data_IF_946435335394
#
_entry.id   IF_946435335394
#
_cell.length_a   1.000
_cell.length_b   1.000
_cell.length_c   1.000
_cell.angle_alpha   90.00
_cell.angle_beta   90.00
_cell.angle_gamma   90.00
#
_symmetry.space_group_name_H-M   'P 1'
#
loop_
_entity.id
_entity.type
_entity.pdbx_description
1 polymer ?
#
# COMPACT_ATOMS: atom_id res chain seq x y z
N UNK A 1 -38.54 30.96 -48.24
CA UNK A 1 -37.57 30.79 -46.94
C UNK A 1 -39.10 30.77 -46.90
N UNK A 2 -38.77 29.46 -45.55
CA UNK A 2 -39.91 29.57 -44.65
C UNK A 2 -39.05 28.16 -43.12
N UNK A 3 -37.79 27.78 -43.42
CA UNK A 3 -37.55 26.33 -42.39
C UNK A 3 -36.30 26.85 -41.81
N UNK A 4 -35.11 27.94 -42.00
CA UNK A 4 -34.40 27.97 -41.47
C UNK A 4 -34.75 28.59 -39.98
N UNK A 5 -36.37 29.71 -39.66
CA UNK A 5 -36.73 29.91 -38.49
C UNK A 5 -37.01 29.43 -37.46
N UNK A 6 -36.90 27.61 -37.78
CA UNK A 6 -37.81 26.90 -36.69
C UNK A 6 -36.74 26.64 -35.77
N UNK A 7 -35.84 26.08 -36.19
CA UNK A 7 -34.79 25.55 -35.40
C UNK A 7 -33.88 26.36 -35.10
N UNK A 8 -34.12 27.64 -34.65
CA UNK A 8 -33.29 28.90 -33.51
C UNK A 8 -33.82 28.72 -32.67
N UNK A 9 -35.29 28.51 -32.37
CA UNK A 9 -36.07 28.59 -30.97
C UNK A 9 -36.48 27.29 -30.58
N UNK A 10 -36.23 25.82 -30.97
CA UNK A 10 -35.59 24.71 -30.35
C UNK A 10 -34.34 24.63 -29.28
N UNK A 11 -33.30 25.89 -29.30
CA UNK A 11 -31.62 25.72 -29.02
C UNK A 11 -31.76 27.15 -28.11
N UNK A 12 -33.38 28.01 -27.46
CA UNK A 12 -33.39 28.57 -26.27
C UNK A 12 -33.78 28.23 -24.83
N UNK A 13 -34.26 26.78 -25.35
CA UNK A 13 -35.37 25.89 -24.28
C UNK A 13 -34.70 24.97 -23.11
N UNK A 14 -33.58 25.02 -23.36
CA UNK A 14 -32.82 24.00 -22.23
C UNK A 14 -32.13 24.85 -21.42
N UNK A 15 -32.23 25.53 -21.07
CA UNK A 15 -31.12 26.45 -20.17
C UNK A 15 -31.87 27.15 -19.04
N UNK A 16 -33.06 27.09 -18.92
CA UNK A 16 -34.15 27.23 -17.53
C UNK A 16 -34.20 25.96 -16.02
N UNK A 17 -33.66 24.66 -16.11
CA UNK A 17 -33.56 23.93 -15.13
C UNK A 17 -32.38 23.26 -14.50
N UNK A 18 -31.36 24.27 -14.32
CA UNK A 18 -30.47 23.85 -13.42
C UNK A 18 -30.45 24.58 -12.18
N UNK A 19 -31.12 23.85 -11.14
CA UNK A 19 -31.21 24.19 -9.57
C UNK A 19 -30.48 24.45 -8.45
N UNK A 20 -30.09 25.24 -8.35
CA UNK A 20 -28.77 25.68 -7.45
C UNK A 20 -29.15 25.53 -6.06
N UNK A 21 -29.35 24.03 -6.03
CA UNK A 21 -29.31 23.59 -5.05
C UNK A 21 -28.18 22.13 -4.41
N UNK A 22 -27.15 22.55 -5.26
CA UNK A 22 -25.91 21.72 -4.84
C UNK A 22 -24.53 22.54 -4.12
N UNK A 23 -24.81 23.78 -4.28
CA UNK A 23 -23.67 24.76 -3.44
C UNK A 23 -23.49 24.28 -1.91
N UNK A 24 -23.97 23.61 -1.46
CA UNK A 24 -23.64 23.23 0.19
C UNK A 24 -22.93 22.12 0.53
N UNK A 25 -22.01 20.97 -0.22
CA UNK A 25 -20.91 20.41 0.28
C UNK A 25 -19.76 20.43 -0.08
N UNK A 26 -19.29 21.43 -0.14
CA UNK A 26 -17.74 22.35 -0.47
C UNK A 26 -17.32 22.99 0.93
N UNK A 27 -18.11 23.16 1.87
CA UNK A 27 -17.48 24.48 3.03
C UNK A 27 -17.52 23.47 4.05
N UNK A 28 -16.43 22.54 4.20
CA UNK A 28 -16.05 22.09 4.95
C UNK A 28 -14.62 22.97 4.99
N UNK A 29 -14.60 23.72 5.86
CA UNK A 29 -13.06 23.88 5.52
C UNK A 29 -12.34 23.22 6.13
N UNK A 30 -11.75 22.31 5.37
CA UNK A 30 -10.60 21.43 6.43
C UNK A 30 -9.47 22.25 7.20
N UNK A 31 -9.47 21.96 8.48
CA UNK A 31 -8.42 22.56 9.13
C UNK A 31 -6.83 22.90 8.30
N UNK A 32 -6.34 23.72 8.12
CA UNK A 32 -4.74 23.97 7.56
C UNK A 32 -3.92 23.20 8.26
N UNK A 33 -3.37 22.00 7.40
CA UNK A 33 -2.53 21.11 8.75
C UNK A 33 -1.37 21.70 8.81
N UNK A 34 -1.08 22.04 10.42
CA UNK A 34 -0.04 22.78 10.11
C UNK A 34 1.64 21.70 10.74
N UNK A 35 2.25 21.20 10.11
CA UNK A 35 2.99 19.93 10.30
C UNK A 35 4.22 20.59 10.83
N UNK A 36 4.37 22.05 10.77
CA UNK A 36 5.51 22.86 11.64
C UNK A 36 5.78 22.40 12.68
N UNK A 37 4.61 22.51 13.96
CA UNK A 37 4.64 22.11 15.03
C UNK A 37 5.07 21.37 15.94
N UNK A 38 6.05 20.14 14.87
CA UNK A 38 6.19 18.55 15.37
C UNK A 38 5.22 17.82 16.28
N UNK A 39 3.79 18.39 16.41
CA UNK A 39 2.95 17.63 17.05
C UNK A 39 1.92 16.96 15.73
N UNK A 40 1.92 15.65 15.60
CA UNK A 40 0.93 14.97 14.58
C UNK A 40 -0.25 14.67 14.95
N UNK A 41 -1.30 15.50 14.92
CA UNK A 41 -2.62 14.76 15.06
C UNK A 41 -3.34 13.05 14.45
N UNK A 42 -4.19 12.86 15.30
CA UNK A 42 -4.85 11.57 14.64
C UNK A 42 -5.01 12.05 13.05
N UNK A 43 -6.17 12.91 13.29
CA UNK A 43 -7.03 13.51 12.37
C UNK A 43 -6.35 13.95 10.81
N UNK A 44 -5.32 14.87 11.44
CA UNK A 44 -4.11 15.22 10.21
C UNK A 44 -3.42 13.82 9.92
N UNK A 45 -3.07 12.67 10.65
CA UNK A 45 -2.38 11.85 10.02
C UNK A 45 -3.40 11.16 9.04
N UNK A 46 -4.62 11.01 9.15
CA UNK A 46 -5.94 10.25 8.72
C UNK A 46 -5.77 11.18 7.30
N UNK A 47 -6.05 12.66 7.22
CA UNK A 47 -5.61 13.53 6.00
C UNK A 47 -4.91 12.89 5.40
N UNK A 48 -3.56 12.82 5.40
CA UNK A 48 -2.70 12.46 4.91
C UNK A 48 -2.54 11.18 4.48
N UNK A 49 -2.61 10.05 5.52
CA UNK A 49 -3.48 9.00 4.82
C UNK A 49 -4.20 8.88 3.58
N UNK A 50 -5.65 9.98 3.38
CA UNK A 50 -6.44 9.97 2.67
C UNK A 50 -6.21 10.52 1.30
N UNK A 51 -5.19 11.72 0.78
CA UNK A 51 -4.39 12.28 0.31
C UNK A 51 -4.02 11.44 -0.70
N UNK A 52 -3.43 10.27 -0.01
CA UNK A 52 -2.58 9.42 -0.87
C UNK A 52 -2.67 7.89 -1.32
N UNK A 53 -4.36 7.85 -0.02
CA UNK A 53 -5.09 6.67 -0.86
C UNK A 53 -6.10 6.10 -1.63
N UNK A 54 -5.84 6.99 -2.94
CA UNK A 54 -6.47 7.16 -4.21
C UNK A 54 -5.25 6.91 -5.19
N UNK A 55 -4.35 5.40 -5.08
CA UNK A 55 -3.65 5.10 -6.05
C UNK A 55 -4.81 5.19 -8.08
N UNK A 56 -5.71 5.13 -7.90
CA UNK A 56 -6.71 4.88 -9.23
C UNK A 56 -6.27 3.38 -9.53
N UNK A 57 -5.73 3.31 -11.18
CA UNK A 57 -4.97 2.30 -11.25
C UNK A 57 -3.58 2.09 -11.05
N UNK A 58 -3.33 1.15 -10.22
CA UNK A 58 -1.73 0.78 -9.90
C UNK A 58 -1.69 -0.30 -11.18
N UNK A 59 0.36 0.07 -11.09
CA UNK A 59 0.93 -0.81 -11.89
C UNK A 59 0.39 -2.14 -12.38
N UNK A 60 0.05 -2.87 -11.85
CA UNK A 60 0.07 -4.36 -11.77
C UNK A 60 -1.53 -4.37 -12.24
N UNK A 61 -2.10 -3.82 -12.93
CA UNK A 61 -3.50 -3.78 -13.56
C UNK A 61 -3.35 -3.56 -14.85
N UNK A 62 -3.81 -4.58 -15.70
CA UNK A 62 -4.02 -4.56 -17.52
C UNK A 62 -3.99 -3.66 -17.72
N UNK A 63 -5.30 -2.53 -17.73
CA UNK A 63 -5.11 -1.41 -18.40
C UNK A 63 -4.26 0.25 -17.22
N UNK A 64 -3.31 -0.37 -17.29
CA UNK A 64 -2.80 0.74 -16.28
C UNK A 64 -1.92 1.61 -17.49
N UNK A 65 -1.17 0.57 -19.30
CA UNK A 65 -0.90 1.82 -19.71
C UNK A 65 -1.41 2.89 -20.26
N UNK A 66 -3.25 3.07 -20.61
CA UNK A 66 -3.94 3.55 -20.54
C UNK A 66 -3.59 5.04 -19.62
N UNK A 67 -3.40 4.71 -18.40
CA UNK A 67 -2.74 5.86 -17.23
C UNK A 67 -1.67 6.64 -17.65
N UNK A 68 -0.25 5.55 -18.27
CA UNK A 68 0.78 6.49 -18.21
C UNK A 68 0.57 6.91 -19.43
N UNK A 69 -0.39 6.72 -20.78
CA UNK A 69 -0.27 7.00 -22.39
C UNK A 69 -1.05 8.29 -21.81
N UNK A 70 -2.09 8.84 -20.58
CA UNK A 70 -2.80 9.89 -20.87
C UNK A 70 -2.22 11.28 -19.83
N UNK A 71 -1.26 10.60 -19.44
CA UNK A 71 -0.46 11.54 -18.17
C UNK A 71 1.10 12.16 -19.23
N UNK A 72 1.21 11.05 -20.48
CA UNK A 72 2.24 11.71 -21.31
C UNK A 72 1.74 12.10 -22.08
N UNK A 73 -0.15 12.46 -22.36
CA UNK A 73 -0.46 13.28 -23.56
C UNK A 73 -0.66 14.88 -22.96
N UNK A 74 -1.10 14.60 -21.37
CA UNK A 74 -1.21 15.47 -20.76
C UNK A 74 0.03 16.33 -20.57
N UNK A 75 1.52 15.83 -20.25
CA UNK A 75 2.45 16.47 -20.21
C UNK A 75 2.56 17.33 -21.52
N UNK A 76 2.37 16.80 -22.80
CA UNK A 76 2.98 16.76 -23.87
C UNK A 76 2.12 18.22 -24.42
N UNK A 77 1.21 17.89 -23.94
CA UNK A 77 -0.20 19.25 -24.33
C UNK A 77 0.23 20.51 -23.18
N UNK A 78 0.38 20.19 -21.71
CA UNK A 78 1.22 21.19 -21.12
C UNK A 78 2.51 22.06 -21.95
N UNK A 79 2.11 23.38 -22.35
CA UNK A 79 3.54 24.34 -22.33
C UNK A 79 4.00 25.31 -21.36
N UNK A 80 3.13 25.49 -20.47
CA UNK A 80 3.66 26.34 -19.80
C UNK A 80 4.69 25.60 -18.63
N UNK A 81 5.35 26.25 -18.17
CA UNK A 81 6.52 25.40 -17.15
C UNK A 81 6.66 25.46 -16.04
N UNK A 82 5.85 26.23 -15.58
CA UNK A 82 5.10 26.13 -14.07
C UNK A 82 3.85 25.17 -13.95
N UNK A 83 3.08 24.79 -14.99
CA UNK A 83 1.86 24.16 -14.86
C UNK A 83 2.54 22.29 -15.26
N UNK A 84 3.73 22.82 -16.06
CA UNK A 84 4.27 21.20 -16.33
C UNK A 84 4.96 20.63 -14.84
N UNK A 85 5.45 22.03 -14.20
CA UNK A 85 6.09 21.33 -13.04
C UNK A 85 5.28 20.79 -12.04
N UNK A 86 4.35 21.64 -12.03
CA UNK A 86 2.66 21.14 -11.18
C UNK A 86 2.58 19.83 -11.38
N UNK A 87 2.57 19.34 -12.85
CA UNK A 87 2.12 18.29 -13.19
C UNK A 87 2.99 17.07 -12.82
N UNK A 88 4.59 17.14 -12.90
CA UNK A 88 5.71 16.04 -12.36
C UNK A 88 4.96 16.08 -10.69
N UNK A 89 4.68 17.03 -9.85
CA UNK A 89 4.42 16.93 -8.51
C UNK A 89 3.09 16.40 -8.49
N UNK A 90 2.35 16.14 -9.03
CA UNK A 90 0.82 15.35 -9.08
C UNK A 90 1.44 14.16 -9.66
N UNK A 91 2.23 13.92 -10.85
CA UNK A 91 2.79 12.53 -10.88
C UNK A 91 3.08 11.74 -9.62
N UNK A 92 4.40 12.46 -9.14
CA UNK A 92 5.35 12.23 -8.23
C UNK A 92 3.82 11.74 -6.80
N UNK A 93 3.19 12.14 -6.51
CA UNK A 93 1.88 11.98 -6.00
C UNK A 93 0.83 10.92 -6.25
N UNK A 94 1.15 11.00 -7.05
CA UNK A 94 0.33 9.37 -7.77
C UNK A 94 0.97 8.21 -7.46
N UNK A 95 2.50 8.32 -7.86
CA UNK A 95 3.69 7.33 -7.84
C UNK A 95 3.62 6.82 -6.49
N UNK A 96 3.76 7.89 -5.54
CA UNK A 96 3.81 7.35 -3.73
C UNK A 96 2.17 6.80 -3.28
N UNK A 97 1.21 7.02 -3.47
CA UNK A 97 -0.22 6.49 -3.64
C UNK A 97 -0.11 4.77 -4.27
N UNK A 98 0.31 4.56 -5.02
CA UNK A 98 0.78 3.25 -5.76
C UNK A 98 1.85 2.34 -5.13
N UNK A 99 2.73 2.97 -4.30
CA UNK A 99 4.02 2.02 -3.75
C UNK A 99 3.27 1.68 -2.28
N UNK A 100 2.32 2.74 -1.66
CA UNK A 100 1.21 2.89 -0.62
C UNK A 100 0.84 1.48 -1.08
N UNK A 101 -0.13 1.33 -1.93
CA UNK A 101 -1.11 0.49 -2.28
C UNK A 101 -0.77 -1.25 -2.53
N UNK A 102 0.37 -0.78 -3.60
CA UNK A 102 1.18 -2.26 -3.56
C UNK A 102 1.61 -2.86 -2.57
N UNK A 103 2.65 -2.01 -1.33
CA UNK A 103 3.31 -2.58 -0.11
C UNK A 103 1.94 -3.38 0.85
N UNK A 104 0.67 -2.39 0.62
CA UNK A 104 -0.38 -3.18 1.40
C UNK A 104 -0.97 -4.39 0.68
N UNK A 105 -0.66 -4.78 -0.78
CA UNK A 105 -0.97 -6.00 -1.58
C UNK A 105 0.70 -7.15 -1.60
N UNK A 106 1.46 -6.65 -0.34
CA UNK A 106 2.59 -7.48 -0.02
C UNK A 106 3.47 -7.45 -1.75
N UNK A 107 3.60 -6.20 -2.65
CA UNK A 107 3.75 -6.51 -3.85
C UNK A 107 5.15 -5.59 -3.78
N UNK A 108 5.97 -5.52 -2.82
CA UNK A 108 7.10 -5.33 -3.02
C UNK A 108 8.12 -4.89 -4.05
N UNK A 109 8.37 -5.58 -5.38
CA UNK A 109 8.71 -5.28 -6.25
C UNK A 109 8.27 -4.05 -7.13
N UNK A 110 7.34 -4.54 -7.16
CA UNK A 110 5.77 -3.25 -8.23
C UNK A 110 6.22 -2.04 -7.55
N UNK A 111 6.24 -2.21 -5.86
CA UNK A 111 6.39 -0.85 -4.85
C UNK A 111 7.52 -0.02 -5.31
N UNK A 112 8.80 -0.71 -5.46
CA UNK A 112 10.23 -0.06 -5.88
C UNK A 112 10.15 0.38 -6.72
N UNK A 113 9.48 -0.21 -8.08
CA UNK A 113 9.20 0.39 -9.49
C UNK A 113 9.03 1.77 -9.53
N UNK A 114 7.51 1.80 -8.50
CA UNK A 114 6.74 3.19 -8.03
C UNK A 114 8.02 3.81 -7.26
N UNK A 115 8.44 3.63 -6.36
CA UNK A 115 9.19 4.74 -6.02
C UNK A 115 10.26 5.07 -6.72
N UNK A 116 10.97 4.36 -7.51
CA UNK A 116 11.75 4.29 -8.52
C UNK A 116 10.91 5.75 -9.65
N UNK A 117 10.22 5.10 -10.09
CA UNK A 117 9.04 6.66 -10.72
C UNK A 117 9.19 7.99 -10.06
N UNK A 118 8.46 7.80 -8.73
CA UNK A 118 8.41 9.07 -7.71
C UNK A 118 9.58 9.44 -7.55
N UNK A 119 10.80 9.14 -7.21
CA UNK A 119 12.57 9.43 -7.49
C UNK A 119 12.32 10.60 -9.13
N UNK A 120 11.76 9.97 -9.79
CA UNK A 120 12.04 10.47 -11.18
C UNK A 120 10.92 11.63 -11.66
N UNK A 121 10.14 11.50 -11.05
CA UNK A 121 9.24 12.96 -11.30
C UNK A 121 9.24 14.00 -10.53
N UNK A 122 10.10 13.57 -9.19
CA UNK A 122 10.34 14.80 -8.50
C UNK A 122 11.81 15.16 -9.24
N UNK A 123 12.75 14.38 -10.04
CA UNK A 123 13.55 15.17 -10.25
C UNK A 123 13.46 16.01 -12.15
N UNK A 124 12.08 15.57 -12.37
CA UNK A 124 11.55 16.38 -13.61
C UNK A 124 10.66 17.74 -13.27
N UNK A 125 10.28 17.36 -12.02
CA UNK A 125 9.86 18.78 -11.43
C UNK A 125 10.63 19.52 -11.01
N UNK A 126 11.92 19.26 -10.61
CA UNK A 126 13.12 20.48 -10.26
C UNK A 126 13.72 21.10 -11.68
N UNK A 127 13.86 20.02 -12.26
CA UNK A 127 14.21 20.61 -14.00
C UNK A 127 13.46 21.22 -14.58
N UNK A 128 12.17 20.92 -14.68
CA UNK A 128 11.01 21.72 -14.93
C UNK A 128 10.40 23.47 -14.80
N UNK A 129 10.72 23.40 -13.19
CA UNK A 129 10.55 24.29 -12.68
C UNK A 129 11.15 25.29 -12.93
N UNK A 130 12.93 25.00 -12.45
CA UNK A 130 14.06 25.88 -12.69
C UNK A 130 14.50 26.82 -12.01
N UNK A 131 13.74 28.17 -12.40
CA UNK A 131 13.69 29.54 -11.83
C UNK A 131 12.11 29.99 -11.07
N UNK A 132 11.37 28.94 -11.65
CA UNK A 132 9.92 29.47 -11.30
C UNK A 132 9.65 28.43 -9.87
N UNK A 133 10.52 27.72 -9.55
CA UNK A 133 9.93 27.13 -8.48
C UNK A 133 9.58 27.65 -7.19
N UNK A 134 10.56 29.05 -7.39
CA UNK A 134 9.77 30.16 -6.05
C UNK A 134 8.23 30.13 -5.94
N UNK A 135 7.11 30.07 -7.39
CA UNK A 135 5.97 30.04 -7.81
C UNK A 135 5.21 28.57 -7.34
N UNK A 136 6.06 27.72 -7.24
CA UNK A 136 5.33 26.64 -6.37
C UNK A 136 5.80 26.05 -5.23
N UNK A 137 6.21 26.78 -4.47
CA UNK A 137 7.22 26.75 -3.23
C UNK A 137 6.48 25.99 -2.08
N UNK A 138 5.16 26.58 -1.91
CA UNK A 138 4.67 26.36 -0.86
C UNK A 138 3.80 25.22 -0.64
N UNK A 139 3.01 25.34 -2.46
CA UNK A 139 2.56 23.49 -2.93
C UNK A 139 3.42 22.11 -3.13
N UNK A 140 4.91 22.18 -3.30
CA UNK A 140 5.82 21.85 -3.44
C UNK A 140 6.47 21.04 -2.17
N UNK A 141 6.72 22.09 -1.08
CA UNK A 141 6.76 21.91 0.12
C UNK A 141 6.07 21.13 1.34
N UNK A 142 4.64 21.43 1.33
CA UNK A 142 3.63 20.94 1.74
C UNK A 142 3.21 19.38 0.91
N UNK A 143 3.49 19.21 -0.35
CA UNK A 143 3.25 18.00 -1.13
C UNK A 143 4.71 16.71 -0.43
N UNK A 144 6.16 17.67 -0.65
CA UNK A 144 6.89 16.59 0.00
C UNK A 144 7.25 16.01 1.63
N UNK A 145 6.41 17.26 2.48
CA UNK A 145 6.61 16.86 3.60
C UNK A 145 5.73 15.87 4.09
N UNK A 146 4.48 15.74 3.30
CA UNK A 146 3.29 14.99 3.52
C UNK A 146 3.75 13.40 3.00
N UNK A 147 4.29 13.24 1.99
CA UNK A 147 5.26 12.57 1.58
C UNK A 147 6.46 11.73 2.16
N UNK A 148 7.09 12.39 2.88
CA UNK A 148 7.59 11.51 4.23
C UNK A 148 7.48 11.04 4.90
N UNK A 149 6.00 11.82 5.71
CA UNK A 149 5.38 11.28 6.29
C UNK A 149 4.82 9.60 6.00
N UNK A 150 4.38 9.59 4.50
CA UNK A 150 3.50 8.46 3.95
C UNK A 150 5.08 7.64 3.83
N UNK A 151 6.07 8.06 3.02
CA UNK A 151 6.93 7.28 2.88
C UNK A 151 7.56 6.36 4.53
N UNK A 152 7.56 7.31 5.42
CA UNK A 152 7.88 6.15 6.69
C UNK A 152 6.86 5.56 7.31
N UNK A 153 5.17 6.14 7.04
CA UNK A 153 4.61 4.81 7.19
C UNK A 153 4.20 3.46 6.47
N UNK A 154 4.57 4.03 5.12
CA UNK A 154 5.08 2.75 4.16
C UNK A 154 6.36 2.09 4.59
N UNK A 155 7.21 2.50 5.34
CA UNK A 155 8.45 1.66 5.32
C UNK A 155 8.29 0.81 6.99
N UNK A 156 7.62 1.31 7.98
CA UNK A 156 6.76 0.30 9.07
C UNK A 156 6.25 -0.89 8.59
N UNK A 157 5.29 -0.93 6.91
CA UNK A 157 4.76 -2.38 6.70
C UNK A 157 5.37 -2.74 5.20
N UNK A 158 6.46 -2.74 5.29
CA UNK A 158 7.60 -3.37 4.25
C UNK A 158 8.51 -4.54 4.76
N UNK A 159 8.95 -5.77 4.37
CA UNK A 159 9.81 -6.21 4.39
C UNK A 159 11.55 -5.62 4.60
N UNK A 160 12.20 -5.81 4.96
CA UNK A 160 13.61 -6.04 5.28
C UNK A 160 14.40 -5.84 3.76
N UNK A 161 14.09 -6.50 2.98
CA UNK A 161 14.24 -6.08 1.26
C UNK A 161 13.86 -5.27 0.98
N UNK A 162 12.86 -4.49 1.04
CA UNK A 162 11.99 -3.38 0.21
C UNK A 162 12.58 -1.69 1.04
N UNK A 163 12.99 -2.03 2.03
CA UNK A 163 13.73 -0.68 2.90
C UNK A 163 14.11 0.34 2.53
N UNK A 164 15.50 -0.42 1.84
CA UNK A 164 16.53 0.52 1.33
C UNK A 164 16.07 1.66 -0.25
N UNK A 165 14.80 0.82 -0.88
CA UNK A 165 14.27 1.82 -1.54
C UNK A 165 13.83 2.97 -1.36
N UNK A 166 12.64 2.91 -0.02
CA UNK A 166 12.05 3.87 0.67
C UNK A 166 12.77 4.56 1.84
N UNK A 167 13.54 3.96 2.50
CA UNK A 167 14.76 5.33 2.72
C UNK A 167 15.27 6.15 1.81
N UNK A 168 15.49 5.64 0.60
CA UNK A 168 16.44 6.19 -0.29
C UNK A 168 14.89 7.33 -1.20
N UNK A 169 13.80 6.89 -1.22
CA UNK A 169 12.90 8.16 -1.60
C UNK A 169 12.38 8.58 -0.32
N UNK A 170 12.79 8.90 0.60
CA UNK A 170 12.13 9.61 1.90
C UNK A 170 13.42 10.60 2.10
N UNK A 171 14.65 9.93 1.81
CA UNK A 171 15.86 11.08 2.09
C UNK A 171 16.16 11.99 0.88
N UNK A 172 15.14 11.41 -0.39
CA UNK A 172 15.19 12.34 -1.40
C UNK A 172 14.03 13.48 -1.38
N UNK A 173 12.73 12.97 -0.48
CA UNK A 173 11.51 13.98 -0.47
C UNK A 173 12.45 14.97 0.77
N UNK A 174 13.20 14.85 1.40
CA UNK A 174 13.49 16.17 2.43
C UNK A 174 14.71 16.50 1.87
N UNK A 175 15.62 15.97 1.24
CA UNK A 175 16.65 16.63 0.50
C UNK A 175 16.04 17.79 -0.66
N UNK A 176 15.06 17.57 -1.24
CA UNK A 176 13.78 18.55 -2.61
C UNK A 176 13.93 19.68 -1.55
N UNK A 177 12.76 19.22 -0.40
CA UNK A 177 12.08 19.99 0.01
C UNK A 177 13.58 21.16 0.53
N UNK A 178 13.74 20.81 1.17
CA UNK A 178 14.69 21.74 1.55
C UNK A 178 15.57 22.48 1.01
N UNK A 179 16.23 22.14 -0.48
CA UNK A 179 16.54 22.76 -1.90
C UNK A 179 15.61 23.84 -2.29
N UNK A 180 14.20 23.11 -2.28
CA UNK A 180 13.07 24.23 -2.57
C UNK A 180 13.44 25.56 -1.56
N UNK A 181 13.09 25.06 -0.28
CA UNK A 181 13.04 26.34 0.22
C UNK A 181 14.26 27.22 0.45
N UNK A 182 15.44 26.84 0.33
CA UNK A 182 16.73 27.26 0.06
C UNK A 182 16.99 28.38 -0.78
N UNK A 183 16.22 27.86 -2.17
CA UNK A 183 16.35 28.76 -3.30
C UNK A 183 15.45 29.84 -3.25
N UNK A 184 14.18 30.17 -2.12
CA UNK A 184 13.65 31.19 -1.91
C UNK A 184 14.81 31.84 -0.82
N UNK A 185 15.45 31.28 -0.11
CA UNK A 185 15.78 32.04 1.07
C UNK A 185 17.33 32.40 1.19
N UNK A 186 18.17 32.25 -0.29
CA UNK A 186 19.18 31.96 -0.92
C UNK A 186 20.35 31.61 0.06
N UNK A 187 19.80 30.02 0.52
CA UNK A 187 20.90 29.40 1.48
C UNK A 187 22.23 29.04 0.73
N UNK A 188 23.10 29.37 1.90
CA UNK A 188 24.26 28.54 1.32
C UNK A 188 24.28 27.52 1.16
N UNK A 189 25.48 26.21 0.70
CA UNK A 189 25.28 25.12 0.69
C UNK A 189 25.82 24.33 2.09
N UNK A 190 26.16 24.95 3.05
CA UNK A 190 26.37 24.54 4.37
C UNK A 190 25.66 24.50 5.49
N UNK A 191 24.32 25.85 5.26
CA UNK A 191 22.66 25.98 5.72
C UNK A 191 21.58 24.99 5.08
N UNK A 192 22.19 24.92 3.52
CA UNK A 192 20.92 23.73 3.25
C UNK A 192 21.63 21.91 3.92
N UNK A 193 22.66 21.87 3.73
CA UNK A 193 23.37 20.72 4.92
C UNK A 193 22.40 20.53 6.46
N UNK A 194 22.70 21.47 7.52
CA UNK A 194 22.19 21.53 8.23
C UNK A 194 21.23 21.63 8.56
N UNK A 195 20.35 22.06 7.45
CA UNK A 195 18.69 22.18 7.44
C UNK A 195 18.22 21.06 7.31
N UNK A 196 19.00 20.04 5.98
CA UNK A 196 18.96 18.76 5.95
C UNK A 196 18.66 17.80 6.93
N UNK A 197 19.98 17.54 7.57
CA UNK A 197 20.12 16.97 8.86
C UNK A 197 19.05 17.43 10.01
N UNK A 198 18.29 18.43 10.17
CA UNK A 198 17.19 19.09 10.74
C UNK A 198 15.73 18.79 10.47
N UNK A 199 15.86 18.30 9.14
CA UNK A 199 14.40 17.83 9.20
C UNK A 199 13.78 16.36 9.10
N UNK A 200 15.90 15.51 8.97
CA UNK A 200 15.62 14.51 9.28
C UNK A 200 15.41 14.44 10.54
N UNK A 201 15.68 14.62 11.53
CA UNK A 201 15.72 14.57 12.90
C UNK A 201 14.33 14.65 13.60
N UNK A 202 13.85 15.71 12.64
CA UNK A 202 12.01 16.25 12.72
C UNK A 202 11.11 15.22 12.58
N UNK A 203 11.34 15.03 11.46
CA UNK A 203 11.06 13.69 10.71
C UNK A 203 11.00 12.25 12.05
N UNK A 204 11.95 11.94 12.18
CA UNK A 204 12.07 10.95 13.06
C UNK A 204 10.94 11.05 14.48
N UNK A 205 11.01 12.43 14.94
CA UNK A 205 10.85 12.51 16.37
C UNK A 205 8.68 12.51 15.86
N UNK A 206 8.37 13.14 14.78
CA UNK A 206 6.74 13.08 14.14
C UNK A 206 7.01 11.54 14.20
N UNK A 207 7.81 10.82 14.07
CA UNK A 207 7.45 9.34 13.80
C UNK A 207 7.38 8.50 14.88
N UNK A 208 8.10 8.87 15.94
CA UNK A 208 7.99 8.80 17.43
C UNK A 208 6.37 9.00 17.35
N UNK A 209 6.52 10.20 17.56
CA UNK A 209 4.52 10.57 17.82
C UNK A 209 3.78 9.45 17.15
N UNK A 210 3.58 9.41 15.63
CA UNK A 210 2.56 8.96 15.11
C UNK A 210 3.05 7.28 15.73
N UNK A 211 4.02 6.59 15.99
CA UNK A 211 4.23 5.06 16.75
C UNK A 211 3.44 5.16 18.16
N UNK A 212 3.33 6.46 18.81
CA UNK A 212 2.71 6.37 19.88
C UNK A 212 0.91 6.37 19.95
N UNK A 213 0.77 6.90 18.73
CA UNK A 213 -0.67 7.35 18.40
C UNK A 213 -1.35 6.09 18.21
N UNK A 214 -0.68 5.07 16.66
CA UNK A 214 -0.78 4.16 16.55
C UNK A 214 -0.65 3.19 18.07
N UNK A 215 0.12 2.91 18.87
CA UNK A 215 -0.07 2.28 19.94
C UNK A 215 -1.52 2.28 20.58
N UNK A 216 -1.62 4.02 20.83
CA UNK A 216 -2.93 3.55 21.80
C UNK A 216 -4.28 3.44 20.68
N UNK A 217 -4.25 3.54 19.92
CA UNK A 217 -5.49 2.61 19.18
C UNK A 217 -5.41 1.31 19.09
N UNK A 218 -3.91 0.78 19.33
CA UNK A 218 -3.92 -1.02 19.21
C UNK A 218 -4.43 -1.14 20.61
N UNK A 219 -4.55 -0.66 22.32
CA UNK A 219 -4.64 -0.64 23.04
C UNK A 219 -6.08 -0.61 23.60
N UNK A 220 -6.77 0.51 23.05
CA UNK A 220 -8.57 0.53 22.59
C UNK A 220 -8.96 -0.47 21.79
N UNK A 221 -8.38 -0.93 20.52
CA UNK A 221 -8.83 -2.03 19.94
C UNK A 221 -8.59 -3.43 20.87
N UNK A 222 -7.75 -3.31 22.15
CA UNK A 222 -7.63 -5.03 22.81
C UNK A 222 -7.54 -4.78 24.05
N UNK A 223 -8.37 -3.46 24.64
CA UNK A 223 -8.87 -2.97 25.66
C UNK A 223 -10.28 -3.12 26.34
N UNK A 224 -10.73 -2.81 24.77
CA UNK A 224 -12.28 -2.93 25.30
C UNK A 224 -12.83 -4.22 25.09
N UNK A 225 -13.00 -4.99 25.50
CA UNK A 225 -13.85 -5.83 25.40
C UNK A 225 -15.18 -5.11 25.07
N UNK A 226 -15.30 -4.72 23.76
CA UNK A 226 -17.28 -4.52 23.03
C UNK A 226 -17.94 -5.91 23.62
N UNK A 227 -18.91 -5.53 23.94
CA UNK A 227 -20.35 -6.42 24.43
C UNK A 227 -20.31 -6.62 23.17
N UNK A 228 -19.87 -7.99 22.63
CA UNK A 228 -20.04 -8.36 21.25
C UNK A 228 -21.41 -8.76 21.15
N UNK A 229 -21.80 -8.43 19.53
CA UNK A 229 -23.56 -9.04 19.20
C UNK A 229 -23.12 -10.71 19.11
N UNK A 230 -23.57 -11.21 20.56
CA UNK A 230 -23.35 -12.75 21.07
C UNK A 230 -24.41 -13.54 19.38
N UNK A 231 -23.58 -13.58 18.81
CA UNK A 231 -24.81 -14.68 17.94
C UNK A 231 -25.34 -15.82 18.79
N UNK A 232 -26.85 -15.79 18.61
CA UNK A 232 -27.78 -16.71 18.67
C UNK A 232 -27.63 -18.28 18.40
N UNK A 233 -26.80 -18.57 18.83
CA UNK A 233 -26.55 -20.47 18.10
C UNK A 233 -25.88 -20.84 19.38
N UNK A 234 -26.66 -21.79 19.36
CA UNK A 234 -26.12 -23.01 20.64
C UNK A 234 -24.66 -23.31 20.58
N UNK A 235 -24.27 -23.49 21.33
CA UNK A 235 -22.51 -23.79 20.98
C UNK A 235 -22.57 -24.76 22.22
N UNK A 236 -21.98 -26.12 21.80
CA UNK A 236 -21.77 -26.86 22.49
C UNK A 236 -20.27 -26.70 23.24
N UNK A 237 -19.74 -27.24 24.25
CA UNK A 237 -18.56 -27.15 24.48
C UNK A 237 -18.27 -27.92 25.78
N UNK A 238 -16.62 -28.32 26.17
CA UNK A 238 -16.08 -29.78 26.50
C UNK A 238 -15.49 -28.66 27.84
N UNK A 239 -15.31 -29.42 29.20
CA UNK A 239 -14.91 -28.64 30.28
C UNK A 239 -13.75 -29.46 30.20
N UNK A 240 -12.46 -28.95 31.24
CA UNK A 240 -10.62 -29.64 30.81
C UNK A 240 -11.13 -31.28 32.17
N UNK A 241 -12.51 -30.55 32.74
CA UNK A 241 -12.56 -32.28 33.68
C UNK A 241 -13.64 -33.13 32.79
N UNK A 242 -13.72 -33.03 31.34
CA UNK A 242 -14.28 -33.56 30.48
C UNK A 242 -15.96 -33.29 29.87
N UNK A 243 -15.97 -32.77 30.99
CA UNK A 243 -17.94 -33.01 31.22
C UNK A 243 -18.52 -32.05 29.72
N UNK A 244 -19.64 -31.94 28.98
CA UNK A 244 -19.88 -31.61 27.70
C UNK A 244 -21.21 -30.76 28.49
N UNK A 245 -21.35 -29.25 27.74
CA UNK A 245 -22.88 -28.76 28.49
C UNK A 245 -22.72 -27.64 26.66
N UNK A 246 -23.97 -27.75 26.27
CA UNK A 246 -24.09 -26.63 25.41
C UNK A 246 -24.98 -25.34 26.04
N UNK A 247 -23.94 -24.34 25.33
CA UNK A 247 -24.16 -22.90 25.76
C UNK A 247 -25.27 -22.02 24.57
N UNK A 248 -25.80 -21.32 25.35
CA UNK A 248 -27.58 -20.28 24.24
C UNK A 248 -26.36 -19.48 23.36
N UNK A 249 -25.44 -19.02 23.43
CA UNK A 249 -24.58 -18.59 22.40
C UNK A 249 -22.85 -18.76 23.06
N UNK A 250 -22.07 -18.30 22.08
CA UNK A 250 -20.38 -18.68 22.17
C UNK A 250 -20.00 -17.63 22.77
N UNK A 251 -20.79 -16.87 23.82
CA UNK A 251 -20.49 -15.64 24.67
C UNK A 251 -20.49 -16.44 26.13
N UNK A 252 -21.31 -17.24 26.04
CA UNK A 252 -21.95 -17.90 27.62
C UNK A 252 -20.84 -19.19 27.77
N UNK A 253 -19.68 -19.66 26.84
CA UNK A 253 -19.26 -20.52 27.25
C UNK A 253 -17.96 -19.97 28.07
N UNK A 254 -17.80 -20.67 29.24
CA UNK A 254 -16.34 -20.13 30.03
C UNK A 254 -14.85 -20.65 29.74
N UNK A 255 -14.08 -19.57 30.04
CA UNK A 255 -12.60 -19.80 29.62
C UNK A 255 -12.21 -21.13 30.04
N UNK A 256 -10.81 -21.77 28.83
CA UNK A 256 -10.94 -22.47 29.51
C UNK A 256 -11.83 -24.38 28.75
N UNK A 257 -12.94 -23.26 28.35
CA UNK A 257 -13.93 -24.96 27.69
C UNK A 257 -13.64 -25.06 26.50
N UNK A 258 -13.47 -26.37 25.64
CA UNK A 258 -13.06 -26.42 24.18
C UNK A 258 -14.39 -26.79 23.20
N UNK A 259 -14.97 -26.00 22.58
CA UNK A 259 -16.27 -26.01 21.16
C UNK A 259 -15.83 -27.37 21.05
N UNK A 260 -17.27 -28.02 20.48
CA UNK A 260 -17.35 -28.73 20.02
C UNK A 260 -18.35 -28.73 19.47
N UNK A 261 -18.84 -29.96 18.09
CA UNK A 261 -19.83 -29.82 17.32
C UNK A 261 -21.30 -30.09 17.78
N UNK A 262 -20.88 -31.56 18.06
CA UNK A 262 -22.69 -32.10 19.50
C UNK A 262 -22.13 -32.32 20.52
N UNK A 263 -22.68 -32.64 21.83
CA UNK A 263 -22.21 -32.71 23.03
C UNK A 263 -22.87 -34.77 23.16
N UNK A 264 -22.04 -35.64 23.43
CA UNK A 264 -22.63 -36.74 23.59
C UNK A 264 -23.57 -36.89 24.68
N UNK A 265 -25.05 -37.39 24.34
CA UNK A 265 -26.15 -37.78 25.03
C UNK A 265 -25.60 -38.85 25.67
N UNK A 266 -25.35 -39.41 27.24
CA UNK A 266 -25.85 -40.14 27.96
C UNK A 266 -27.06 -40.53 28.48
N UNK A 267 -28.03 -41.43 28.56
CA UNK A 267 -27.53 -42.91 28.99
C UNK A 267 -28.80 -43.53 28.44
N UNK A 268 -28.88 -45.23 28.82
CA UNK A 268 -28.99 -46.28 27.94
C UNK A 268 -29.62 -46.93 27.86
N UNK A 269 -29.89 -48.15 27.50
CA UNK A 269 -30.83 -49.15 27.13
C UNK A 269 -31.56 -49.31 25.91
N UNK A 270 -31.53 -50.58 24.86
CA UNK A 270 -30.54 -51.97 25.38
C UNK A 270 -30.12 -52.71 24.18
N UNK A 271 -29.89 -54.19 24.11
CA UNK A 271 -29.93 -54.57 23.31
C UNK A 271 -30.53 -55.29 21.68
N UNK A 272 -29.19 -54.77 20.96
CA UNK A 272 -29.42 -55.72 18.99
C UNK A 272 -28.09 -56.43 19.45
N UNK A 273 -28.05 -58.00 19.65
CA UNK A 273 -26.69 -58.63 19.04
C UNK A 273 -27.17 -58.97 17.83
N UNK A 274 -26.15 -59.85 16.98
CA UNK A 274 -26.72 -60.59 15.59
C UNK A 274 -26.50 -59.70 14.47
N UNK A 275 -25.55 -60.29 13.43
CA UNK A 275 -24.77 -61.20 13.30
C UNK A 275 -23.53 -60.51 11.90
N UNK A 276 -22.80 -61.51 11.33
CA UNK A 276 -21.82 -61.14 11.02
C UNK A 276 -21.24 -62.37 9.95
N UNK A 277 -21.53 -61.97 8.88
CA UNK A 277 -22.00 -63.34 7.89
C UNK A 277 -20.35 -63.32 7.43
N UNK A 278 -19.69 -64.42 7.68
CA UNK A 278 -18.18 -65.01 6.83
C UNK A 278 -18.75 -65.19 5.35
N UNK A 279 -17.44 -64.53 4.19
CA UNK A 279 -17.01 -65.50 3.18
C UNK A 279 -17.57 -66.28 2.42
N UNK A 280 -17.14 -66.19 1.27
CA UNK A 280 -17.32 -66.99 -0.03
C UNK A 280 -16.35 -66.33 -1.03
N UNK A 281 -15.46 -67.45 -1.33
CA UNK A 281 -14.81 -67.54 -2.54
C UNK A 281 -15.11 -67.23 -3.93
N UNK A 282 -14.69 -66.32 -4.82
CA UNK A 282 -14.20 -67.07 -5.80
C UNK A 282 -12.77 -66.98 -6.76
N UNK A 283 -12.81 -67.59 -7.19
CA UNK A 283 -10.75 -67.77 -7.74
C UNK A 283 -11.04 -68.13 -9.02
N UNK A 284 -10.52 -67.22 -9.87
CA UNK A 284 -9.50 -67.77 -11.75
C UNK A 284 -8.20 -66.41 -11.99
N UNK A 285 -6.93 -66.44 -11.45
CA UNK A 285 -6.19 -66.65 -12.88
C UNK A 285 -6.52 -64.89 -13.90
N UNK A 286 -5.22 -64.14 -14.21
CA UNK A 286 -3.77 -64.21 -14.79
C UNK A 286 -3.08 -63.25 -14.94
N UNK A 287 -1.92 -63.22 -14.66
CA UNK A 287 -0.35 -64.11 -14.51
C UNK A 287 1.00 -63.35 -14.82
N UNK A 288 1.51 -63.28 -13.79
CA UNK A 288 2.60 -62.49 -14.04
C UNK A 288 2.97 -61.35 -13.41
N UNK A 289 4.46 -60.28 -13.59
CA UNK A 289 5.46 -61.26 -13.55
C UNK A 289 6.65 -60.41 -12.69
N UNK A 290 6.91 -60.85 -11.15
CA UNK A 290 8.49 -60.15 -10.97
C UNK A 290 8.66 -58.84 -11.29
N UNK A 291 9.57 -58.62 -9.74
CA UNK A 291 10.56 -58.00 -9.17
C UNK A 291 11.34 -56.33 -10.02
N UNK A 292 11.56 -55.44 -9.11
CA UNK A 292 12.53 -54.18 -8.73
C UNK A 292 13.89 -54.79 -9.31
N UNK A 293 14.91 -53.70 -9.14
CA UNK A 293 15.40 -52.54 -8.37
C UNK A 293 15.45 -51.86 -9.74
N UNK A 294 15.83 -50.72 -8.89
CA UNK A 294 16.84 -49.34 -9.02
C UNK A 294 17.36 -49.58 -10.35
N UNK A 295 17.73 -47.88 -11.30
CA UNK A 295 18.72 -47.34 -11.78
C UNK A 295 18.57 -45.88 -11.73
N UNK A 296 20.19 -45.61 -11.00
CA UNK A 296 20.48 -43.88 -10.89
C UNK A 296 21.49 -43.52 -11.71
N UNK A 297 21.23 -42.73 -12.32
CA UNK A 297 22.19 -42.12 -13.14
C UNK A 297 21.88 -40.60 -14.06
N UNK A 298 22.26 -39.85 -14.62
CA UNK A 298 23.47 -39.02 -13.09
C UNK A 298 23.60 -37.40 -13.10
N UNK A 299 24.60 -37.01 -11.84
CA UNK A 299 24.97 -35.73 -11.66
C UNK A 299 25.85 -35.62 -12.99
N UNK A 300 26.10 -34.23 -13.67
CA UNK A 300 26.96 -34.20 -14.24
C UNK A 300 27.70 -33.16 -14.53
N UNK A 301 28.66 -32.49 -13.83
CA UNK A 301 29.40 -31.07 -13.94
C UNK A 301 31.06 -31.78 -13.63
N UNK A 302 31.63 -30.59 -14.02
CA UNK A 302 31.72 -29.44 -14.69
C UNK A 302 32.36 -29.20 -15.83
N UNK A 303 32.67 -27.86 -16.59
CA UNK A 303 33.89 -28.12 -17.57
C UNK A 303 34.81 -26.70 -17.07
N UNK A 304 35.96 -26.81 -16.98
CA UNK A 304 36.79 -25.76 -16.40
C UNK A 304 38.01 -25.13 -17.60
N UNK A 305 38.33 -24.32 -17.59
CA UNK A 305 39.80 -23.46 -18.18
C UNK A 305 39.59 -23.49 -19.39
N UNK A 306 40.23 -22.59 -20.23
CA UNK A 306 41.60 -21.58 -19.43
C UNK A 306 41.43 -20.16 -19.77
N UNK A 307 41.61 -18.81 -19.44
CA UNK A 307 42.74 -18.50 -18.73
C UNK A 307 43.52 -17.22 -19.67
N UNK A 308 44.00 -16.26 -19.48
CA UNK A 308 44.68 -15.33 -20.16
C UNK A 308 44.54 -14.77 -21.18
N UNK A 309 44.34 -13.35 -21.05
CA UNK A 309 45.56 -12.41 -22.10
C UNK A 309 45.54 -11.53 -21.49
N UNK A 310 46.24 -10.65 -21.09
CA UNK A 310 46.97 -9.71 -20.33
C UNK A 310 47.92 -8.31 -21.35
N UNK A 311 47.73 -7.25 -21.28
CA UNK A 311 48.38 -6.55 -21.97
C UNK A 311 47.11 -5.17 -22.27
N UNK A 312 47.61 -3.66 -22.45
CA UNK A 312 48.55 -2.90 -22.12
C UNK A 312 48.10 -1.73 -21.52
N UNK A 313 48.59 -0.84 -20.44
CA UNK A 313 48.49 0.24 -20.40
C UNK A 313 49.65 1.21 -21.25
N UNK A 314 48.69 2.57 -21.62
CA UNK A 314 49.95 3.18 -22.28
C UNK A 314 49.46 4.68 -20.99
N UNK A 315 50.62 4.97 -19.89
CA UNK A 315 51.45 5.93 -19.73
C UNK A 315 51.58 7.15 -20.14
N UNK A 316 51.56 8.38 -20.36
CA UNK A 316 51.97 9.13 -21.31
C UNK A 316 50.98 10.25 -21.55
N UNK A 317 51.17 11.33 -20.10
CA UNK A 317 51.84 12.56 -20.31
C UNK A 317 51.78 13.80 -21.44
N UNK A 318 51.06 15.05 -20.79
CA UNK A 318 51.29 16.53 -21.43
C UNK A 318 50.43 17.01 -20.29
#
# INVERSE_FOLDING_TARGET
MKIHSIILIQAVLIAAFVSPAHAQLAAQTFPDVNFKDNVVTKAELDLVETEFSRPGLLPDQPLYFLKRFAERIRLFFTFDAAEKAKLHLDFAKVRLAEAKGLVEKNKTEEADQALGEYNKELTEFESTAGRNVSLLVKESSDALEKSSIVLDLVLQKVPEQARPAIEKALNNSIEKKVRIEANETQETGKEIQANVIREKRRNTEIMEEIMKIQRTERTEKTGEKKPGICIQVITPARSPEGECREFPTPCDVPEGWETMVICPTQKPVADISIETPAEKSDETQKRGKTSEPENVVPVSSPAEIPAQVKTQLPSGSI
#
